data_IF_888281054069
#
_entry.id   IF_888281054069
#
_cell.length_a   1.000
_cell.length_b   1.000
_cell.length_c   1.000
_cell.angle_alpha   90.00
_cell.angle_beta   90.00
_cell.angle_gamma   90.00
#
_symmetry.space_group_name_H-M   'P 1'
#
loop_
_entity.id
_entity.type
_entity.pdbx_description
1 polymer ?
#
# COMPACT_ATOMS: atom_id res chain seq x y z
N UNK A 1 -1.20 -5.69 20.25
CA UNK A 1 -0.54 -6.63 19.28
C UNK A 1 -1.40 -5.99 18.35
N UNK A 2 0.19 -4.83 17.18
CA UNK A 2 0.28 -4.97 15.88
C UNK A 2 0.49 -5.97 15.02
N UNK A 3 -0.70 -6.82 14.21
CA UNK A 3 -0.41 -7.75 13.46
C UNK A 3 -0.34 -6.74 11.67
N UNK A 4 1.23 -6.71 11.58
CA UNK A 4 1.20 -6.59 10.37
C UNK A 4 1.29 -7.91 9.26
N UNK A 5 0.33 -7.82 8.54
CA UNK A 5 0.23 -8.54 7.31
C UNK A 5 0.31 -7.81 5.53
N UNK A 6 1.81 -8.69 5.71
CA UNK A 6 3.02 -8.01 4.46
C UNK A 6 3.12 -8.94 3.30
N UNK A 7 1.89 -10.44 3.15
CA UNK A 7 2.58 -11.30 2.04
C UNK A 7 1.23 -11.00 1.17
N UNK A 8 2.13 -11.41 -0.03
CA UNK A 8 1.37 -12.03 -1.41
C UNK A 8 0.26 -10.73 -2.06
N UNK A 9 0.36 -9.78 -2.95
CA UNK A 9 -0.06 -8.55 -3.72
C UNK A 9 -1.75 -8.68 -3.70
N UNK A 10 -2.73 -10.23 -3.99
CA UNK A 10 -3.81 -10.29 -4.04
C UNK A 10 -4.49 -10.40 -2.78
N UNK A 11 -4.33 -10.32 -1.58
CA UNK A 11 -5.18 -10.90 -0.57
C UNK A 11 -4.91 -9.85 0.91
N UNK A 12 -4.63 -8.83 0.51
CA UNK A 12 -4.21 -7.98 1.80
C UNK A 12 -5.76 -7.47 2.62
N UNK A 13 -6.37 -6.75 2.12
CA UNK A 13 -7.81 -6.71 2.42
C UNK A 13 -8.78 -7.94 2.87
N UNK A 14 -8.47 -8.95 2.04
CA UNK A 14 -9.40 -10.13 2.90
C UNK A 14 -8.24 -10.94 4.25
N UNK A 15 -7.30 -10.73 3.69
CA UNK A 15 -6.74 -11.58 4.75
C UNK A 15 -6.46 -10.32 6.22
N UNK A 16 -6.66 -9.39 5.96
CA UNK A 16 -6.68 -8.10 7.26
C UNK A 16 -7.94 -8.93 8.00
N UNK A 17 -8.97 -8.79 6.98
CA UNK A 17 -10.52 -8.43 7.25
C UNK A 17 -10.67 -10.07 8.23
N UNK A 18 -9.96 -11.26 7.43
CA UNK A 18 -9.83 -12.31 8.36
C UNK A 18 -9.01 -12.20 9.76
N UNK A 19 -8.00 -11.72 9.54
CA UNK A 19 -6.91 -11.74 11.29
C UNK A 19 -7.93 -10.44 12.52
N UNK A 20 -8.77 -9.44 11.65
CA UNK A 20 -9.15 -9.06 12.79
C UNK A 20 -10.68 -9.55 13.55
N UNK A 21 -11.28 -10.54 12.54
CA UNK A 21 -12.60 -11.25 12.92
C UNK A 21 -11.61 -12.22 13.77
N UNK A 22 -10.84 -13.15 13.52
CA UNK A 22 -10.32 -13.98 14.31
C UNK A 22 -9.36 -13.14 15.90
N UNK A 23 -9.21 -11.96 15.87
CA UNK A 23 -8.44 -11.33 17.03
C UNK A 23 -9.36 -10.19 16.89
N UNK A 24 -10.97 -10.16 17.77
CA UNK A 24 -11.37 -8.94 17.64
C UNK A 24 -10.96 -7.47 18.94
N UNK A 25 -10.06 -8.55 19.27
CA UNK A 25 -9.29 -7.52 20.41
C UNK A 25 -8.19 -6.47 19.80
N UNK A 26 -7.44 -7.06 19.12
CA UNK A 26 -6.27 -6.78 18.40
C UNK A 26 -7.00 -5.54 17.37
N UNK A 27 -5.56 -4.71 16.66
CA UNK A 27 -5.87 -3.92 15.67
C UNK A 27 -5.24 -4.40 14.57
N UNK A 28 -5.84 -4.22 13.40
CA UNK A 28 -5.25 -5.24 12.09
C UNK A 28 -4.81 -3.92 11.33
N UNK A 29 -3.73 -3.71 10.94
CA UNK A 29 -3.09 -2.79 9.70
C UNK A 29 -3.07 -3.59 8.59
N UNK A 30 -3.67 -3.40 7.70
CA UNK A 30 -3.05 -3.53 6.25
C UNK A 30 -2.74 -2.30 4.81
N UNK A 31 -1.64 -3.36 4.82
CA UNK A 31 -0.14 -2.15 3.94
C UNK A 31 -0.54 -2.89 2.70
N UNK A 32 -1.24 -2.14 1.30
CA UNK A 32 -0.57 -2.36 0.42
C UNK A 32 -0.21 -0.79 -0.67
N UNK A 33 -0.13 -1.28 -2.26
CA UNK A 33 0.41 -0.74 -3.22
C UNK A 33 -0.95 -0.04 -3.74
N UNK A 34 -0.87 0.98 -4.23
CA UNK A 34 -2.22 1.20 -5.20
C UNK A 34 -2.57 0.16 -6.36
N UNK A 35 -1.66 -0.50 -6.90
CA UNK A 35 -1.82 -1.61 -7.96
C UNK A 35 -2.49 -2.60 -7.05
N UNK A 36 -1.99 -3.06 -5.88
CA UNK A 36 -2.34 -4.14 -5.48
C UNK A 36 -3.66 -3.82 -4.72
N UNK A 37 -4.13 -2.69 -3.93
CA UNK A 37 -4.85 -2.98 -3.61
C UNK A 37 -6.33 -2.66 -4.88
N UNK A 38 -6.05 -1.79 -5.80
CA UNK A 38 -7.32 -2.12 -7.10
C UNK A 38 -7.51 -3.72 -7.15
N UNK A 39 -6.97 -4.64 -6.82
CA UNK A 39 -7.44 -6.04 -7.57
C UNK A 39 -8.30 -6.36 -6.03
N UNK A 40 -8.19 -5.96 -5.24
CA UNK A 40 -9.38 -6.56 -3.83
C UNK A 40 -9.90 -5.13 -3.14
N UNK A 41 -9.93 -4.22 -3.39
CA UNK A 41 -10.31 -3.32 -3.22
C UNK A 41 -11.98 -3.16 -2.60
N UNK A 42 -12.26 -4.01 -3.45
CA UNK A 42 -14.03 -4.51 -3.23
C UNK A 42 -14.19 -5.07 -2.17
N UNK A 43 -13.39 -5.86 -1.58
CA UNK A 43 -13.41 -6.42 -0.02
C UNK A 43 -13.80 -5.12 1.10
N UNK A 44 -13.57 -4.14 0.99
CA UNK A 44 -14.31 -2.59 1.85
C UNK A 44 -15.42 -3.04 1.81
N UNK A 45 -16.50 -3.50 1.59
CA UNK A 45 -17.30 -3.86 1.12
C UNK A 45 -18.13 -4.28 2.69
N UNK A 46 -17.62 -5.74 2.20
CA UNK A 46 -17.57 -6.83 3.59
C UNK A 46 -16.87 -6.06 4.97
N UNK A 47 -15.39 -5.21 4.66
CA UNK A 47 -15.06 -4.61 6.22
C UNK A 47 -16.48 -3.90 6.85
N UNK A 48 -16.74 -2.83 5.51
CA UNK A 48 -17.64 -1.84 5.88
C UNK A 48 -19.18 -2.43 6.44
N UNK A 49 -19.97 -3.02 5.85
CA UNK A 49 -21.06 -3.93 6.13
C UNK A 49 -21.04 -4.89 7.75
N UNK A 50 -19.80 -5.39 7.98
CA UNK A 50 -19.73 -5.77 8.91
C UNK A 50 -18.84 -5.37 10.41
N UNK A 51 -18.44 -3.56 10.05
CA UNK A 51 -17.69 -2.58 10.67
C UNK A 51 -16.59 -3.15 11.22
N UNK A 52 -15.54 -3.96 10.48
CA UNK A 52 -15.23 -4.76 11.07
C UNK A 52 -13.85 -3.30 10.96
N UNK A 53 -13.04 -3.12 11.99
CA UNK A 53 -11.96 -2.25 12.21
C UNK A 53 -10.45 -2.10 11.82
N UNK A 54 -10.80 -2.70 10.73
CA UNK A 54 -9.47 -2.74 9.86
C UNK A 54 -8.82 -1.08 9.55
N UNK A 55 -7.83 -1.02 9.73
CA UNK A 55 -6.69 0.26 8.73
C UNK A 55 -6.52 -0.02 7.94
N UNK A 56 -6.80 0.71 6.97
CA UNK A 56 -5.91 0.38 5.56
C UNK A 56 -5.22 1.29 4.78
N UNK A 57 -3.86 1.04 4.82
CA UNK A 57 -2.81 1.73 4.40
C UNK A 57 -2.86 1.53 2.66
N UNK A 58 -2.64 2.71 1.73
CA UNK A 58 -2.69 2.21 0.79
C UNK A 58 -1.28 3.65 0.31
N UNK A 59 -0.51 2.71 0.04
CA UNK A 59 0.87 3.54 -0.76
C UNK A 59 0.44 3.78 -2.18
N UNK A 60 0.06 5.02 -2.25
CA UNK A 60 -0.25 4.99 -3.91
C UNK A 60 1.23 6.16 -4.26
N UNK A 61 1.57 5.51 -5.56
CA UNK A 61 2.67 6.10 -6.55
C UNK A 61 2.29 5.87 -8.03
N UNK A 62 0.72 5.89 -8.43
CA UNK A 62 0.19 5.65 -9.82
C UNK A 62 0.88 5.13 -10.35
N UNK A 63 1.52 3.50 -9.55
CA UNK A 63 2.26 2.84 -10.86
C UNK A 63 2.68 1.33 -10.21
N UNK A 64 2.82 0.85 -11.14
CA UNK A 64 3.01 -0.83 -10.37
C UNK A 64 4.89 -0.40 -10.22
N UNK A 65 5.37 -0.04 -8.84
CA UNK A 65 6.79 0.52 -8.91
C UNK A 65 7.85 -0.68 -8.80
N UNK A 66 7.06 -1.91 -8.63
CA UNK A 66 8.17 -3.04 -8.81
C UNK A 66 8.18 -3.30 -10.17
N UNK A 67 7.53 -3.39 -11.01
CA UNK A 67 7.55 -3.25 -12.06
C UNK A 67 8.53 -2.26 -13.04
N UNK A 68 8.54 -0.65 -12.74
CA UNK A 68 9.14 -0.36 -13.15
C UNK A 68 10.61 -0.23 -12.05
N UNK A 69 10.92 -0.24 -11.38
CA UNK A 69 11.67 -0.50 -10.65
C UNK A 69 12.75 -1.66 -11.43
N UNK A 70 12.17 -3.07 -11.88
CA UNK A 70 13.05 -3.86 -13.20
C UNK A 70 13.24 -3.15 -14.06
N UNK A 71 12.15 -2.32 -14.38
CA UNK A 71 12.82 -2.00 -15.90
C UNK A 71 13.59 -0.88 -16.03
N UNK A 72 14.10 -0.21 -14.99
CA UNK A 72 15.16 0.74 -14.63
C UNK A 72 16.66 -0.18 -14.81
N UNK A 73 16.33 -1.68 -13.87
CA UNK A 73 17.79 -2.11 -13.58
C UNK A 73 17.89 -2.60 -14.97
N UNK A 74 17.01 -3.48 -15.40
CA UNK A 74 17.25 -4.33 -16.27
C UNK A 74 16.95 -4.41 -17.76
N UNK A 75 16.51 -2.87 -18.03
CA UNK A 75 15.65 -2.85 -19.34
C UNK A 75 16.19 -1.30 -19.87
N UNK A 76 16.89 -0.91 -19.37
CA UNK A 76 17.76 0.56 -19.50
C UNK A 76 17.06 1.22 -19.64
N UNK A 77 15.81 1.51 -18.60
CA UNK A 77 14.54 2.37 -18.08
C UNK A 77 13.68 2.71 -19.77
N UNK A 78 13.73 1.29 -20.28
CA UNK A 78 12.79 1.27 -21.42
C UNK A 78 11.07 1.03 -20.97
N UNK A 79 10.16 1.57 -20.13
CA UNK A 79 9.16 1.58 -19.53
C UNK A 79 8.24 1.19 -20.03
N UNK A 80 7.23 0.31 -19.99
CA UNK A 80 5.91 -0.17 -20.05
C UNK A 80 5.21 -0.80 -19.53
N UNK A 81 3.92 -0.57 -19.65
CA UNK A 81 2.88 -0.84 -18.92
C UNK A 81 2.72 -1.04 -17.38
N UNK A 82 4.18 0.02 -16.72
CA UNK A 82 4.41 -0.12 -15.36
C UNK A 82 3.60 0.96 -14.64
N UNK A 83 2.86 2.30 -15.82
CA UNK A 83 2.08 3.70 -15.26
C UNK A 83 0.78 3.27 -15.33
N UNK A 84 -0.01 3.84 -14.21
CA UNK A 84 -1.42 3.43 -14.07
C UNK A 84 -2.21 4.37 -14.59
N UNK A 85 -2.86 4.07 -15.74
CA UNK A 85 -3.68 5.64 -16.07
C UNK A 85 -4.76 5.39 -15.13
N UNK A 86 -5.01 6.75 -15.34
CA UNK A 86 -6.01 7.74 -14.56
C UNK A 86 -5.65 7.43 -12.89
N UNK A 87 -5.91 8.40 -12.46
CA UNK A 87 -5.80 8.63 -11.25
C UNK A 87 -7.11 8.39 -10.16
N UNK A 88 -6.57 7.58 -9.39
CA UNK A 88 -7.86 6.66 -7.97
C UNK A 88 -7.70 7.58 -6.98
N UNK A 89 -8.97 8.64 -6.42
CA UNK A 89 -8.86 8.24 -4.88
C UNK A 89 -9.32 7.77 -4.86
N UNK A 90 -8.33 7.25 -3.77
CA UNK A 90 -8.72 5.70 -2.66
C UNK A 90 -9.59 5.95 -1.96
N UNK A 91 -9.81 7.60 -1.01
CA UNK A 91 -10.47 7.75 0.09
C UNK A 91 -11.78 8.54 -0.87
N UNK A 92 -11.95 8.40 -1.92
CA UNK A 92 -13.62 8.99 -2.11
C UNK A 92 -13.68 7.20 -2.57
N UNK A 93 -12.99 6.59 -3.22
CA UNK A 93 -13.13 5.29 -3.36
C UNK A 93 -13.99 4.44 -1.60
N UNK A 94 -13.16 4.51 -0.84
CA UNK A 94 -13.61 4.27 0.21
C UNK A 94 -15.17 4.56 0.77
N UNK A 95 -14.63 5.70 0.89
CA UNK A 95 -16.24 7.29 1.29
C UNK A 95 -17.45 6.12 0.60
N UNK A 96 -17.06 5.69 -0.66
CA UNK A 96 -18.25 4.99 -1.57
C UNK A 96 -18.76 3.67 -0.59
N UNK A 97 -17.96 3.14 0.43
CA UNK A 97 -18.81 2.24 1.42
C UNK A 97 -18.76 2.78 2.60
N UNK A 98 -19.10 3.66 2.89
CA UNK A 98 -19.37 4.69 4.15
C UNK A 98 -17.95 4.50 5.05
N UNK A 99 -16.99 4.26 4.11
CA UNK A 99 -15.72 3.76 5.30
C UNK A 99 -14.86 5.41 5.23
N UNK A 100 -14.73 5.95 6.54
CA UNK A 100 -14.09 7.26 6.57
C UNK A 100 -12.18 7.03 6.39
N UNK A 101 -11.79 7.97 5.27
CA UNK A 101 -10.56 8.10 5.45
C UNK A 101 -9.84 9.48 5.02
N UNK A 102 -8.70 9.70 5.21
CA UNK A 102 -7.89 10.66 4.46
C UNK A 102 -6.76 10.56 3.41
N UNK A 103 -6.13 11.67 2.70
CA UNK A 103 -4.84 11.74 2.38
C UNK A 103 -3.28 11.66 3.80
N UNK A 104 -2.33 11.40 3.05
CA UNK A 104 -1.23 11.62 4.04
C UNK A 104 0.05 12.03 3.01
N UNK A 105 0.23 13.35 2.75
CA UNK A 105 1.57 13.51 2.08
C UNK A 105 3.06 13.69 2.64
N UNK A 106 2.77 13.40 4.10
CA UNK A 106 4.09 13.81 4.99
C UNK A 106 4.12 12.82 5.52
N UNK A 107 5.37 12.40 6.45
CA UNK A 107 5.37 11.10 7.25
C UNK A 107 4.72 11.80 8.85
N UNK A 108 4.42 13.27 8.92
CA UNK A 108 3.73 13.76 10.32
C UNK A 108 2.47 13.76 10.03
N UNK A 109 1.90 13.67 8.79
CA UNK A 109 0.44 13.40 8.42
C UNK A 109 -0.01 12.31 8.91
N UNK A 110 0.66 11.24 7.93
CA UNK A 110 0.76 9.53 8.33
C UNK A 110 0.56 9.54 9.91
N UNK A 111 1.26 9.74 10.76
CA UNK A 111 0.99 9.41 11.89
C UNK A 111 0.04 9.71 12.53
N UNK A 112 -0.21 11.30 12.35
CA UNK A 112 -1.70 11.60 12.70
C UNK A 112 -2.91 10.78 12.61
N UNK A 113 -2.75 10.30 11.29
CA UNK A 113 -4.05 9.67 10.44
C UNK A 113 -4.05 8.22 11.10
N UNK A 114 -2.94 7.49 11.40
CA UNK A 114 -2.74 6.43 12.09
C UNK A 114 -3.24 6.49 13.57
N UNK A 115 -2.86 7.88 14.01
CA UNK A 115 -3.25 7.48 15.78
C UNK A 115 -5.44 8.03 15.79
N UNK A 116 -5.10 8.68 14.82
CA UNK A 116 -7.10 8.78 14.67
C UNK A 116 -7.94 7.56 14.47
N UNK A 117 -6.96 6.78 13.72
CA UNK A 117 -8.09 5.79 12.76
C UNK A 117 -7.69 4.63 13.81
N UNK A 118 -6.59 4.66 14.27
CA UNK A 118 -6.40 3.37 16.13
C UNK A 118 -7.46 4.05 16.71
N UNK A 119 -8.09 5.06 17.11
CA UNK A 119 -8.81 5.35 18.38
C UNK A 119 -10.06 5.28 17.77
N UNK A 120 -10.83 5.47 16.89
CA UNK A 120 -11.47 5.56 16.33
C UNK A 120 -12.73 3.90 16.13
N UNK A 121 -11.58 2.56 16.26
CA UNK A 121 -12.05 1.79 16.43
C UNK A 121 -13.11 1.10 15.36
N UNK A 122 -13.22 1.97 14.33
CA UNK A 122 -13.91 1.74 12.67
C UNK A 122 -12.86 1.67 11.44
N UNK A 123 -13.51 0.80 10.79
CA UNK A 123 -12.99 0.51 9.15
C UNK A 123 -12.11 2.42 8.83
N UNK A 124 -11.10 2.42 8.23
CA UNK A 124 -10.65 3.71 8.18
C UNK A 124 -9.63 3.13 7.08
N UNK A 125 -9.52 4.22 5.72
CA UNK A 125 -8.84 4.13 4.84
C UNK A 125 -7.68 5.44 5.03
N UNK A 126 -6.13 4.96 4.59
CA UNK A 126 -5.33 6.23 4.95
C UNK A 126 -4.66 6.31 3.62
N UNK A 127 -5.01 6.85 2.58
CA UNK A 127 -4.33 6.95 1.38
C UNK A 127 -2.85 7.40 1.33
N UNK A 128 -1.96 7.00 1.20
CA UNK A 128 -0.29 7.68 1.27
C UNK A 128 0.24 8.00 0.02
N UNK A 129 0.17 9.53 -0.46
CA UNK A 129 0.81 9.84 -1.43
C UNK A 129 2.48 9.50 -1.47
N UNK A 130 3.31 8.78 -2.40
CA UNK A 130 3.94 8.80 -2.46
C UNK A 130 4.90 9.06 -4.03
N UNK A 131 6.41 9.27 -4.03
CA UNK A 131 6.84 9.76 -5.40
C UNK A 131 7.17 8.53 -6.61
N UNK A 132 6.42 8.34 -7.70
CA UNK A 132 6.53 7.35 -8.57
C UNK A 132 8.13 6.57 -8.85
N UNK A 133 8.85 8.02 -8.68
CA UNK A 133 10.43 7.38 -8.99
C UNK A 133 10.58 6.85 -8.07
N UNK A 134 10.13 6.85 -6.99
CA UNK A 134 11.22 6.15 -5.41
C UNK A 134 11.36 5.00 -5.30
N UNK A 135 12.39 4.48 -5.61
CA UNK A 135 12.95 3.05 -5.78
C UNK A 135 13.20 2.11 -4.39
N UNK A 136 12.63 0.92 -4.09
CA UNK A 136 13.15 0.17 -2.71
C UNK A 136 14.78 -0.22 -2.62
N UNK A 137 14.75 0.17 -1.94
CA UNK A 137 16.52 -0.06 -1.89
C UNK A 137 17.10 0.01 -0.61
N UNK A 138 18.10 -0.83 -0.19
CA UNK A 138 18.85 -1.76 -0.99
C UNK A 138 18.38 -3.27 -1.90
N UNK A 139 18.34 -3.22 -3.17
CA UNK A 139 17.71 -4.30 -3.83
C UNK A 139 18.76 -5.43 -4.44
N UNK A 140 18.90 -6.78 -4.12
CA UNK A 140 19.73 -7.61 -4.99
C UNK A 140 18.99 -8.17 -6.51
N UNK A 141 20.06 -7.39 -6.77
CA UNK A 141 19.16 -8.40 -8.89
C UNK A 141 19.16 -9.16 -8.59
N UNK A 142 18.21 -10.25 -9.65
CA UNK A 142 17.54 -11.31 -10.20
C UNK A 142 19.18 -12.17 -10.11
N UNK A 143 19.48 -13.23 -9.82
CA UNK A 143 20.40 -14.19 -10.46
C UNK A 143 21.71 -13.45 -9.44
N UNK A 144 21.64 -12.89 -8.76
CA UNK A 144 22.89 -12.19 -8.08
C UNK A 144 23.11 -13.00 -6.23
N UNK A 145 23.67 -12.53 -5.94
CA UNK A 145 23.88 -13.35 -4.27
C UNK A 145 23.52 -12.39 -3.55
N UNK A 146 22.94 -12.90 -2.40
CA UNK A 146 22.33 -11.74 -0.81
C UNK A 146 23.33 -10.60 -0.73
N UNK A 147 24.45 -10.94 -1.01
CA UNK A 147 25.24 -9.75 -0.12
C UNK A 147 25.89 -8.92 -1.54
N UNK A 148 25.25 -9.51 -2.76
CA UNK A 148 25.32 -8.21 -4.28
C UNK A 148 24.34 -6.90 -4.23
N UNK A 149 24.23 -6.10 -3.73
CA UNK A 149 23.24 -5.29 -3.24
C UNK A 149 23.69 -4.59 -5.24
N UNK A 150 22.55 -4.04 -5.95
CA UNK A 150 22.49 -3.22 -6.42
C UNK A 150 22.52 -1.90 -5.87
N UNK A 151 23.52 -1.13 -6.03
CA UNK A 151 23.30 0.34 -5.76
C UNK A 151 23.85 1.56 -6.85
N UNK A 152 23.05 1.91 -6.61
CA UNK A 152 22.30 3.54 -7.60
C UNK A 152 23.19 4.73 -6.91
N UNK A 153 24.09 5.47 -8.15
CA UNK A 153 24.38 6.59 -7.45
C UNK A 153 23.06 7.38 -7.34
N UNK A 154 23.53 8.53 -6.66
CA UNK A 154 22.17 9.27 -6.73
C UNK A 154 21.41 10.39 -7.85
N UNK A 155 22.66 10.49 -8.52
CA UNK A 155 21.89 10.60 -10.10
C UNK A 155 21.35 10.16 -11.20
N UNK A 156 21.12 8.95 -10.27
CA UNK A 156 20.65 7.65 -11.61
C UNK A 156 19.23 7.66 -11.25
N UNK A 157 18.84 8.15 -10.30
CA UNK A 157 17.49 8.09 -9.20
C UNK A 157 16.83 9.30 -10.21
N UNK A 158 17.01 10.01 -10.70
CA UNK A 158 16.32 10.99 -11.19
C UNK A 158 15.82 11.08 -12.66
#
# INVERSE_FOLDING_TARGET
FLQLISWKLRKKSAAALGAQLARPQSRVISISGDGGFKMTGSELFTIASNNVPVIAIVFNNSGLGMIRQLQTVQFAKRFTSCELPGYVDFVKYAAAFGIEGEHADTPEALAQAVAKAWECRKPYLIEVCINPKNMVLPMVAPGLGINDFVKFANDEIN
#
